data_IF_227785081915
#
_entry.id   IF_227785081915
#
_cell.length_a   1.000
_cell.length_b   1.000
_cell.length_c   1.000
_cell.angle_alpha   90.00
_cell.angle_beta   90.00
_cell.angle_gamma   90.00
#
_symmetry.space_group_name_H-M   'P 1'
#
loop_
_entity.id
_entity.type
_entity.pdbx_description
1 polymer ?
#
# COMPACT_ATOMS: atom_id res chain seq x y z
N UNK A 1 -5.15 -5.32 -44.47
CA UNK A 1 -5.28 -6.65 -43.63
C UNK A 1 -4.04 -6.86 -43.01
N UNK A 2 -3.95 -7.09 -41.76
CA UNK A 2 -2.89 -7.51 -41.44
C UNK A 2 -3.24 -7.86 -39.92
N UNK A 3 -3.04 -9.16 -39.62
CA UNK A 3 -3.51 -9.88 -38.34
C UNK A 3 -2.44 -9.10 -37.22
N UNK A 4 -2.63 -9.31 -36.00
CA UNK A 4 -2.26 -9.23 -34.57
C UNK A 4 -2.48 -10.21 -34.19
N UNK A 5 -1.21 -11.60 -33.81
CA UNK A 5 -1.76 -12.41 -32.97
C UNK A 5 -0.76 -12.28 -31.93
N UNK A 6 -1.88 -11.65 -30.72
CA UNK A 6 -1.29 -11.78 -29.17
C UNK A 6 -1.77 -12.95 -28.85
N UNK A 7 -1.20 -13.83 -28.01
CA UNK A 7 -1.43 -15.20 -27.58
C UNK A 7 -0.11 -14.44 -26.39
N UNK A 8 -1.04 -14.73 -25.44
CA UNK A 8 -0.04 -14.37 -24.09
C UNK A 8 -1.12 -14.04 -23.19
N UNK A 9 -0.57 -15.49 -22.59
CA UNK A 9 -1.36 -15.95 -21.27
C UNK A 9 -1.54 -15.18 -20.13
N UNK A 10 -2.70 -14.31 -19.96
CA UNK A 10 -2.89 -13.40 -18.51
C UNK A 10 -3.10 -15.17 -17.10
N UNK A 11 -1.96 -14.90 -17.03
CA UNK A 11 -2.00 -15.32 -15.24
C UNK A 11 -3.11 -15.15 -14.33
N UNK A 12 -4.47 -15.57 -14.70
CA UNK A 12 -5.19 -15.44 -13.91
C UNK A 12 -5.37 -15.68 -12.44
N UNK A 13 -4.67 -14.51 -11.93
CA UNK A 13 -4.30 -14.82 -10.16
C UNK A 13 -6.05 -15.10 -9.51
N UNK A 14 -6.45 -15.89 -9.02
CA UNK A 14 -7.72 -15.94 -8.66
C UNK A 14 -7.70 -15.12 -6.98
N UNK A 15 -8.18 -13.70 -7.07
CA UNK A 15 -8.19 -13.06 -5.86
C UNK A 15 -9.55 -13.36 -4.92
N UNK A 16 -9.43 -14.34 -4.54
CA UNK A 16 -10.25 -14.69 -3.46
C UNK A 16 -10.85 -13.59 -2.34
N UNK A 17 -11.00 -12.30 -2.60
CA UNK A 17 -11.28 -11.08 -1.28
C UNK A 17 -12.45 -11.04 -1.57
N UNK A 18 -13.29 -11.69 -0.01
CA UNK A 18 -14.61 -11.33 0.02
C UNK A 18 -15.26 -10.23 0.62
N UNK A 19 -14.65 -9.47 0.93
CA UNK A 19 -14.94 -7.68 0.70
C UNK A 19 -14.77 -7.31 -0.09
N UNK A 20 -15.44 -6.09 -0.30
CA UNK A 20 -15.35 -5.11 -1.47
C UNK A 20 -14.20 -4.41 -0.98
N UNK A 21 -13.48 -3.87 -2.55
CA UNK A 21 -12.43 -3.01 -1.98
C UNK A 21 -12.71 -1.70 -1.31
N UNK A 22 -12.41 -1.00 -0.29
CA UNK A 22 -12.53 0.25 0.39
C UNK A 22 -12.15 1.32 -0.29
N UNK A 23 -11.01 1.30 -1.49
CA UNK A 23 -10.59 2.20 -1.82
C UNK A 23 -10.45 2.08 -3.64
N UNK A 24 -11.09 3.10 -4.09
CA UNK A 24 -11.14 3.03 -5.37
C UNK A 24 -10.13 2.38 -5.97
N UNK A 25 -10.04 1.54 -7.14
CA UNK A 25 -8.53 1.01 -7.69
C UNK A 25 -8.07 2.43 -8.92
N UNK A 26 -6.69 2.54 -9.21
CA UNK A 26 -6.09 3.37 -9.88
C UNK A 26 -6.18 4.95 -9.48
N UNK A 27 -6.58 4.94 -8.27
CA UNK A 27 -6.95 6.57 -7.56
C UNK A 27 -5.93 6.77 -6.50
N UNK A 28 -5.30 7.66 -6.74
CA UNK A 28 -4.58 8.47 -5.24
C UNK A 28 -4.98 8.37 -3.77
N UNK A 29 -4.58 7.61 -3.29
CA UNK A 29 -4.84 7.59 -1.53
C UNK A 29 -5.09 8.92 -1.48
N UNK A 30 -6.57 9.42 -0.33
CA UNK A 30 -6.33 10.82 0.01
C UNK A 30 -6.12 10.48 1.70
N UNK A 31 -5.38 11.18 2.76
CA UNK A 31 -4.90 11.72 3.84
C UNK A 31 -6.62 11.16 4.30
N UNK A 32 -7.06 11.81 4.30
CA UNK A 32 -8.63 12.25 5.27
C UNK A 32 -9.62 10.76 4.79
N UNK A 33 -9.34 10.00 4.00
CA UNK A 33 -10.04 8.91 3.28
C UNK A 33 -9.40 7.45 4.19
N UNK A 34 -8.02 7.66 4.47
CA UNK A 34 -6.91 7.07 4.77
C UNK A 34 -7.26 6.70 6.78
N UNK A 35 -7.32 7.89 7.00
CA UNK A 35 -7.40 8.11 8.29
C UNK A 35 -8.31 7.78 9.16
N UNK A 36 -9.44 8.36 8.13
CA UNK A 36 -10.98 7.60 8.65
C UNK A 36 -11.20 6.35 8.91
N UNK A 37 -10.68 5.61 7.73
CA UNK A 37 -10.49 3.90 7.69
C UNK A 37 -9.65 3.00 8.66
N UNK A 38 -8.59 4.05 8.83
CA UNK A 38 -8.17 3.41 10.25
C UNK A 38 -8.72 3.68 11.64
N UNK A 39 -9.19 4.87 11.43
CA UNK A 39 -10.36 5.24 12.92
C UNK A 39 -11.56 3.54 12.83
N UNK A 40 -11.73 3.57 11.66
CA UNK A 40 -13.61 2.46 11.70
C UNK A 40 -12.47 1.05 11.83
N UNK A 41 -11.46 1.20 11.70
CA UNK A 41 -10.91 -0.50 11.98
C UNK A 41 -9.95 -0.82 13.27
N UNK A 42 -10.25 0.86 14.02
CA UNK A 42 -9.94 0.80 15.37
C UNK A 42 -8.14 0.85 15.84
N UNK A 43 -7.24 1.30 14.17
CA UNK A 43 -6.22 1.47 14.08
C UNK A 43 -4.90 2.25 15.20
N UNK A 44 -6.44 3.53 14.72
CA UNK A 44 -5.85 4.71 15.17
C UNK A 44 -6.71 5.37 15.70
N UNK A 45 -6.19 6.41 17.02
CA UNK A 45 -7.30 7.04 17.62
C UNK A 45 -7.71 8.66 17.12
N UNK A 46 -9.06 8.94 17.24
CA UNK A 46 -9.48 10.86 16.61
C UNK A 46 -8.46 11.61 17.05
N UNK A 47 -8.01 11.38 18.32
CA UNK A 47 -6.99 12.59 18.47
C UNK A 47 -5.46 12.20 17.70
N UNK A 48 -5.00 11.14 17.19
CA UNK A 48 -4.04 10.89 16.58
C UNK A 48 -4.27 11.37 14.86
N UNK A 49 -5.26 10.95 14.57
CA UNK A 49 -6.13 11.11 13.35
C UNK A 49 -5.74 13.11 13.04
N UNK A 50 -6.16 13.97 14.14
CA UNK A 50 -6.04 15.21 14.12
C UNK A 50 -4.11 15.22 13.91
N UNK A 51 -3.45 14.95 14.90
CA UNK A 51 -1.94 15.64 14.76
C UNK A 51 -1.13 14.53 13.39
N UNK A 52 -2.57 13.64 12.83
CA UNK A 52 -2.00 13.63 10.90
C UNK A 52 -1.43 14.82 10.23
N UNK A 53 -2.98 14.98 10.66
CA UNK A 53 -4.01 16.29 9.80
C UNK A 53 -2.49 17.75 9.62
N UNK A 54 -2.49 17.99 11.19
CA UNK A 54 -1.53 19.19 11.34
C UNK A 54 -0.35 19.15 11.12
N UNK A 55 0.64 17.83 11.09
CA UNK A 55 1.56 17.46 10.52
C UNK A 55 1.76 17.35 9.29
N UNK A 56 1.10 17.25 8.33
CA UNK A 56 0.86 16.93 7.00
C UNK A 56 0.74 18.63 6.63
N UNK A 57 0.23 19.36 7.36
CA UNK A 57 -0.46 20.71 6.86
C UNK A 57 1.15 21.28 7.25
N UNK A 58 2.06 21.00 8.27
CA UNK A 58 3.44 21.47 8.62
C UNK A 58 4.21 22.19 7.69
N UNK A 59 4.29 21.04 6.85
CA UNK A 59 6.05 20.99 5.62
C UNK A 59 5.13 21.30 4.42
N UNK A 60 5.71 22.12 3.57
CA UNK A 60 5.11 22.34 2.29
C UNK A 60 5.78 21.27 1.26
N UNK A 61 6.48 19.96 1.49
CA UNK A 61 6.41 19.33 0.50
C UNK A 61 5.94 17.97 1.28
N UNK A 62 5.65 17.67 2.59
CA UNK A 62 4.46 16.63 2.70
C UNK A 62 3.47 16.28 2.48
N UNK A 63 2.59 17.05 1.72
CA UNK A 63 1.20 16.72 0.72
C UNK A 63 1.83 15.94 -0.66
N UNK A 64 2.75 15.86 -0.87
CA UNK A 64 3.26 15.41 -2.04
C UNK A 64 3.92 13.53 -1.62
N UNK A 65 3.86 13.24 -0.14
CA UNK A 65 4.21 11.85 0.26
C UNK A 65 3.26 11.02 0.41
N UNK A 66 3.30 10.06 0.21
CA UNK A 66 2.26 9.02 0.24
C UNK A 66 1.21 8.89 1.49
N UNK A 67 -0.02 9.08 1.89
CA UNK A 67 -0.64 9.24 3.39
C UNK A 67 0.20 7.66 3.99
N UNK A 68 0.01 6.85 3.64
CA UNK A 68 0.77 5.60 4.58
C UNK A 68 2.30 6.25 5.13
N UNK A 69 2.77 6.71 4.63
CA UNK A 69 4.07 7.50 5.06
C UNK A 69 4.10 8.43 6.00
N UNK A 70 3.00 9.15 5.99
CA UNK A 70 3.23 10.37 6.58
C UNK A 70 2.43 10.00 8.12
N UNK A 71 1.27 8.80 7.98
CA UNK A 71 1.01 8.36 9.18
C UNK A 71 2.49 7.73 9.48
N UNK A 72 2.72 6.52 9.00
CA UNK A 72 4.04 5.39 9.79
C UNK A 72 5.34 6.83 10.37
N UNK A 73 5.51 7.35 9.64
CA UNK A 73 6.38 8.83 10.35
C UNK A 73 6.21 9.04 11.77
N UNK A 74 4.78 9.15 12.39
CA UNK A 74 4.61 9.75 13.34
C UNK A 74 4.55 8.34 14.77
N UNK A 75 4.63 7.13 14.25
CA UNK A 75 5.00 6.02 14.90
C UNK A 75 4.57 6.20 15.98
N UNK A 76 2.39 6.10 15.60
CA UNK A 76 1.43 5.96 16.73
C UNK A 76 1.44 4.51 17.08
N UNK A 77 1.02 4.07 18.35
CA UNK A 77 0.80 2.80 18.74
C UNK A 77 -0.38 2.16 18.05
N UNK A 78 -0.50 1.23 17.93
CA UNK A 78 -1.86 0.42 17.19
C UNK A 78 -2.81 0.37 18.03
N UNK A 79 -4.24 0.54 18.18
CA UNK A 79 -4.72 0.99 19.02
C UNK A 79 -5.78 -0.61 19.37
N UNK A 80 -5.72 -1.23 18.29
CA UNK A 80 -5.54 -2.97 18.95
C UNK A 80 -4.85 -3.48 19.38
N UNK A 81 -3.58 -3.20 19.11
CA UNK A 81 -2.26 -3.88 19.70
C UNK A 81 -1.65 -2.55 20.32
N UNK A 82 -1.63 -1.85 21.30
CA UNK A 82 -0.50 -1.57 22.16
C UNK A 82 0.76 -1.48 22.21
N UNK A 83 1.55 -2.98 22.39
CA UNK A 83 2.75 -2.96 22.01
C UNK A 83 2.96 -3.06 20.35
N UNK A 84 2.33 -2.67 19.21
CA UNK A 84 2.76 -2.52 17.92
C UNK A 84 2.28 -0.87 17.71
N UNK A 85 3.94 -0.27 16.67
CA UNK A 85 3.31 0.23 16.42
C UNK A 85 3.05 0.21 15.04
N UNK A 86 2.07 1.81 14.18
CA UNK A 86 1.79 1.65 13.08
C UNK A 86 3.19 2.22 11.99
N UNK A 87 3.62 1.41 11.41
CA UNK A 87 4.52 0.84 10.87
C UNK A 87 4.35 1.43 9.28
N UNK A 88 5.09 1.48 8.49
CA UNK A 88 4.63 1.34 6.89
C UNK A 88 4.50 0.44 6.59
N UNK A 89 5.11 -1.05 6.78
CA UNK A 89 4.91 -2.17 6.49
C UNK A 89 3.28 -2.62 7.27
N UNK A 90 3.11 -2.65 8.76
CA UNK A 90 1.77 -2.60 8.55
C UNK A 90 0.70 -2.24 8.02
N UNK A 91 0.92 -0.81 7.58
CA UNK A 91 0.03 0.21 7.34
C UNK A 91 -0.06 -0.31 5.45
N UNK A 92 0.81 -0.98 4.81
CA UNK A 92 0.55 -1.73 3.72
C UNK A 92 0.06 -2.97 3.57
N UNK A 93 0.15 -3.79 4.67
CA UNK A 93 -0.59 -4.86 5.19
C UNK A 93 -2.04 -4.85 5.03
N UNK A 94 -2.44 -3.62 5.78
CA UNK A 94 -3.81 -3.30 5.77
C UNK A 94 -4.14 -3.15 4.74
N UNK A 95 -3.31 -2.43 3.79
CA UNK A 95 -4.20 -1.96 2.74
C UNK A 95 -4.34 -2.94 1.51
N UNK A 96 -3.40 -3.32 1.69
CA UNK A 96 -3.69 -4.54 0.76
C UNK A 96 -4.60 -5.86 1.18
N UNK A 97 -5.02 -5.62 2.42
CA UNK A 97 -6.49 -6.47 2.73
C UNK A 97 -7.97 -5.54 2.45
N UNK A 98 -7.38 -4.13 3.02
CA UNK A 98 -8.88 -3.17 1.86
C UNK A 98 -8.83 -3.37 0.80
N UNK A 99 -7.69 -3.85 -0.39
CA UNK A 99 -7.75 -3.69 -1.34
C UNK A 99 -8.55 -4.97 -2.20
N UNK A 100 -8.44 -6.13 -1.18
CA UNK A 100 -8.41 -7.38 -1.33
C UNK A 100 -7.55 -8.04 -2.62
N UNK A 101 -6.18 -7.07 -2.20
CA UNK A 101 -4.87 -7.89 -2.73
C UNK A 101 -4.09 -8.86 -1.70
N UNK A 102 -3.22 -9.41 -2.33
CA UNK A 102 -2.17 -11.01 -1.31
C UNK A 102 -0.90 -9.85 -1.06
N UNK A 103 -0.90 -9.77 0.55
CA UNK A 103 0.24 -9.00 0.83
C UNK A 103 1.27 -9.89 0.83
N UNK A 104 2.18 -9.84 0.08
CA UNK A 104 3.64 -10.13 0.33
C UNK A 104 5.13 -9.69 0.46
N UNK A 105 5.68 -9.69 1.87
CA UNK A 105 6.81 -9.71 1.99
C UNK A 105 8.01 -10.15 1.13
N UNK A 106 8.23 -8.86 0.20
CA UNK A 106 9.16 -9.35 -0.86
C UNK A 106 11.04 -9.77 0.13
N UNK A 107 11.34 -10.86 0.22
CA UNK A 107 12.78 -10.77 0.77
C UNK A 107 13.92 -10.57 -0.15
N UNK A 108 14.84 -9.96 -0.54
CA UNK A 108 15.68 -10.22 -1.63
C UNK A 108 16.26 -10.92 -1.69
N UNK A 109 17.11 -11.69 -0.45
CA UNK A 109 18.07 -12.33 -0.49
C UNK A 109 17.03 -13.96 -0.43
N UNK A 110 15.74 -14.29 -0.76
CA UNK A 110 15.35 -15.33 -1.42
C UNK A 110 14.87 -15.39 -2.76
N UNK A 111 15.11 -14.33 -3.54
CA UNK A 111 14.61 -14.28 -4.83
C UNK A 111 15.97 -14.78 -6.03
N UNK A 112 15.56 -15.78 -6.49
CA UNK A 112 16.29 -16.33 -7.39
C UNK A 112 16.36 -15.44 -8.97
N UNK A 113 17.21 -14.08 -8.92
CA UNK A 113 17.34 -13.35 -9.80
C UNK A 113 17.69 -13.86 -11.34
N UNK A 114 18.04 -14.96 -11.20
CA UNK A 114 18.49 -15.47 -12.74
C UNK A 114 17.06 -16.06 -14.09
N UNK A 115 16.18 -16.00 -12.83
CA UNK A 115 14.31 -15.95 -13.79
C UNK A 115 13.83 -14.67 -13.79
N UNK A 116 14.25 -14.02 -12.89
CA UNK A 116 13.61 -12.50 -13.01
C UNK A 116 13.93 -11.73 -14.22
N UNK A 117 15.23 -11.76 -14.78
CA UNK A 117 16.07 -10.81 -15.68
C UNK A 117 15.44 -11.34 -17.18
N UNK A 118 14.85 -12.43 -16.88
CA UNK A 118 14.51 -12.93 -18.13
C UNK A 118 13.10 -12.27 -18.85
N UNK A 119 12.17 -11.70 -17.67
CA UNK A 119 11.36 -11.49 -18.09
C UNK A 119 10.95 -9.88 -18.11
N UNK A 120 11.58 -9.11 -17.07
CA UNK A 120 12.26 -7.79 -17.07
C UNK A 120 13.07 -7.67 -17.58
N UNK A 121 13.02 -7.07 -18.99
CA UNK A 121 14.11 -6.16 -19.47
C UNK A 121 15.10 -5.62 -19.21
N UNK A 122 16.47 -5.35 -19.07
CA UNK A 122 17.71 -4.88 -18.19
C UNK A 122 16.98 -3.11 -18.17
N UNK A 123 16.67 -2.80 -19.22
CA UNK A 123 16.31 -1.48 -19.21
C UNK A 123 15.09 -0.65 -17.80
N UNK A 124 14.68 -1.86 -17.89
CA UNK A 124 13.28 -0.80 -16.37
C UNK A 124 14.04 -0.85 -15.15
N UNK A 125 14.85 -1.52 -14.90
CA UNK A 125 15.54 -1.71 -13.60
C UNK A 125 16.37 -0.84 -13.14
N UNK A 126 16.92 0.38 -14.32
CA UNK A 126 17.66 1.21 -14.25
C UNK A 126 17.01 3.10 -13.63
N UNK A 127 15.79 2.92 -13.82
CA UNK A 127 14.82 3.79 -13.55
C UNK A 127 14.34 4.33 -12.00
#
# INVERSE_FOLDING_TARGET
>A
MATVKTSGTAATFEISSEKPPRFTPNHKLVLSQVTAALIEDGMLSVEDSQRVVMDARSGSGRLDLNPLVIIANLKFKDQRDTSKTLTLESLTEWLAEQAGLPYFKIDPMKIKMGEVTEVIGQAYAQR
#
